data_IF_209971026223
#
_entry.id   IF_209971026223
#
_cell.length_a   1.000
_cell.length_b   1.000
_cell.length_c   1.000
_cell.angle_alpha   90.00
_cell.angle_beta   90.00
_cell.angle_gamma   90.00
#
_symmetry.space_group_name_H-M   'P 1'
#
loop_
_entity.id
_entity.type
_entity.pdbx_description
1 polymer ?
#
# COMPACT_ATOMS: atom_id res chain seq x y z
N UNK A 1 -36.23 -65.58 51.98
CA UNK A 1 -35.81 -64.98 52.99
C UNK A 1 -35.47 -63.84 52.34
N UNK A 2 -35.53 -62.64 53.39
CA UNK A 2 -35.28 -61.01 52.81
C UNK A 2 -34.09 -60.28 52.50
N UNK A 3 -34.32 -59.18 51.62
CA UNK A 3 -33.48 -58.14 51.54
C UNK A 3 -32.76 -58.23 50.57
N UNK A 4 -32.54 -56.82 49.67
CA UNK A 4 -32.13 -56.72 48.39
C UNK A 4 -30.69 -55.80 48.87
N UNK A 5 -29.82 -55.58 48.00
CA UNK A 5 -29.25 -54.28 47.52
C UNK A 5 -28.71 -53.69 46.12
N UNK A 6 -29.29 -52.56 45.78
CA UNK A 6 -28.53 -51.69 44.96
C UNK A 6 -28.20 -51.65 43.17
N UNK A 7 -28.41 -51.10 42.48
CA UNK A 7 -28.31 -50.09 41.69
C UNK A 7 -27.05 -50.30 41.50
N UNK A 8 -26.60 -50.75 40.21
CA UNK A 8 -25.71 -50.53 38.86
C UNK A 8 -26.05 -50.17 37.64
N UNK A 9 -26.40 -49.04 37.25
CA UNK A 9 -26.52 -48.51 36.12
C UNK A 9 -25.53 -47.27 35.32
N UNK A 10 -24.58 -47.91 34.32
CA UNK A 10 -24.26 -47.67 33.17
C UNK A 10 -22.83 -46.92 33.27
N UNK A 11 -21.94 -47.50 32.80
CA UNK A 11 -21.07 -47.57 31.75
C UNK A 11 -21.43 -47.30 30.20
N UNK A 12 -21.04 -46.59 29.88
CA UNK A 12 -20.32 -46.69 28.44
C UNK A 12 -20.18 -45.42 27.36
N UNK A 13 -18.43 -45.30 27.60
CA UNK A 13 -17.46 -44.87 26.85
C UNK A 13 -18.24 -44.70 25.48
N UNK A 14 -17.11 -43.32 25.45
CA UNK A 14 -16.75 -42.99 24.17
C UNK A 14 -16.61 -43.60 22.65
N UNK A 15 -17.83 -43.47 21.67
CA UNK A 15 -17.63 -43.72 20.23
C UNK A 15 -16.81 -42.54 19.82
N UNK A 16 -15.38 -43.15 19.31
CA UNK A 16 -14.82 -42.07 18.34
C UNK A 16 -15.30 -42.32 16.96
N UNK A 17 -16.32 -41.56 16.42
CA UNK A 17 -16.64 -41.81 15.36
C UNK A 17 -15.76 -40.54 14.36
N UNK A 18 -14.82 -41.47 13.49
CA UNK A 18 -13.42 -41.08 11.99
C UNK A 18 -14.99 -40.40 11.40
N UNK A 19 -14.87 -39.50 10.92
CA UNK A 19 -15.69 -38.95 9.90
C UNK A 19 -14.53 -38.60 9.05
N UNK A 20 -14.59 -39.95 7.70
CA UNK A 20 -13.92 -39.97 6.78
C UNK A 20 -14.86 -39.03 5.22
N UNK A 21 -14.89 -37.97 5.22
CA UNK A 21 -15.39 -37.34 3.67
C UNK A 21 -14.52 -37.67 2.52
N UNK A 22 -14.70 -38.79 2.11
CA UNK A 22 -14.39 -38.57 0.53
C UNK A 22 -15.34 -37.67 -0.44
N UNK A 23 -14.29 -36.57 -0.62
CA UNK A 23 -15.34 -35.38 -1.35
C UNK A 23 -14.79 -35.93 -2.86
N UNK A 24 -15.77 -36.16 -3.70
CA UNK A 24 -15.90 -36.75 -5.13
C UNK A 24 -15.52 -35.28 -5.90
N UNK A 25 -13.97 -35.51 -6.51
CA UNK A 25 -13.73 -34.42 -7.84
C UNK A 25 -14.97 -34.66 -8.89
N UNK A 26 -15.65 -33.85 -9.08
CA UNK A 26 -16.62 -33.86 -10.43
C UNK A 26 -15.54 -32.80 -11.43
N UNK A 27 -14.53 -33.95 -11.78
CA UNK A 27 -13.53 -33.25 -13.29
C UNK A 27 -14.32 -32.82 -14.32
N UNK A 28 -14.23 -31.42 -15.12
CA UNK A 28 -14.61 -30.84 -15.92
C UNK A 28 -13.85 -31.44 -17.00
N UNK A 29 -14.21 -32.31 -18.17
CA UNK A 29 -13.75 -32.31 -19.02
C UNK A 29 -12.72 -31.43 -19.88
N UNK A 30 -11.96 -31.49 -20.14
CA UNK A 30 -10.70 -30.70 -20.71
C UNK A 30 -11.33 -31.35 -22.24
N UNK A 31 -11.83 -30.84 -23.28
CA UNK A 31 -11.49 -31.52 -24.64
C UNK A 31 -11.11 -30.28 -25.12
N UNK A 32 -9.87 -30.19 -25.45
CA UNK A 32 -8.50 -29.43 -26.70
C UNK A 32 -8.41 -30.04 -27.53
N UNK A 33 -8.74 -30.53 -28.48
CA UNK A 33 -8.27 -30.20 -30.04
C UNK A 33 -9.38 -30.00 -30.90
N UNK A 34 -9.43 -29.28 -31.79
CA UNK A 34 -8.23 -29.22 -32.81
C UNK A 34 -9.21 -27.87 -33.82
N UNK A 35 -8.27 -27.17 -34.03
CA UNK A 35 -8.29 -26.08 -35.88
C UNK A 35 -8.93 -24.39 -35.30
N UNK A 36 -8.14 -23.86 -35.32
CA UNK A 36 -8.39 -22.23 -36.18
C UNK A 36 -9.00 -22.39 -37.39
N UNK A 37 -10.27 -21.23 -37.37
CA UNK A 37 -10.08 -20.39 -38.75
C UNK A 37 -10.90 -19.37 -39.16
N UNK A 38 -10.44 -18.52 -39.38
CA UNK A 38 -11.16 -17.50 -39.26
C UNK A 38 -12.12 -16.88 -40.77
N UNK A 39 -12.68 -15.88 -41.01
CA UNK A 39 -13.99 -15.95 -41.56
C UNK A 39 -13.64 -15.69 -42.93
N UNK A 40 -13.81 -15.95 -44.40
CA UNK A 40 -14.56 -15.01 -45.39
C UNK A 40 -15.44 -14.30 -45.88
N UNK A 41 -15.01 -12.97 -46.15
CA UNK A 41 -15.68 -12.11 -46.67
C UNK A 41 -15.61 -12.43 -48.32
N UNK A 42 -17.26 -12.63 -48.82
CA UNK A 42 -17.30 -12.67 -50.08
C UNK A 42 -16.69 -12.19 -51.01
N UNK A 43 -16.21 -12.96 -52.34
CA UNK A 43 -16.39 -12.60 -53.48
C UNK A 43 -16.23 -13.45 -54.65
N UNK A 44 -16.56 -12.77 -55.63
CA UNK A 44 -16.64 -13.35 -57.06
C UNK A 44 -17.02 -14.61 -57.65
N UNK A 45 -17.87 -15.20 -58.20
CA UNK A 45 -17.89 -16.55 -58.96
C UNK A 45 -18.03 -16.36 -60.52
N UNK A 46 -17.11 -16.69 -61.09
CA UNK A 46 -17.11 -16.94 -62.38
C UNK A 46 -15.66 -17.94 -62.66
N UNK A 47 -15.70 -19.70 -63.14
CA UNK A 47 -16.32 -19.93 -64.41
C UNK A 47 -16.92 -21.29 -64.14
N UNK A 48 -17.93 -21.45 -64.76
CA UNK A 48 -18.00 -22.92 -65.90
C UNK A 48 -18.88 -23.44 -66.30
N UNK A 49 -18.88 -22.90 -67.67
CA UNK A 49 -19.33 -22.87 -68.95
C UNK A 49 -19.36 -24.40 -69.21
N UNK A 50 -21.24 -25.16 -69.33
CA UNK A 50 -21.37 -25.83 -70.32
C UNK A 50 -22.64 -25.12 -70.63
N UNK A 51 -22.18 -25.25 -72.59
CA UNK A 51 -22.81 -25.27 -73.88
C UNK A 51 -24.39 -26.09 -73.15
N UNK A 52 -25.58 -25.19 -73.76
CA UNK A 52 -26.04 -25.28 -74.08
C UNK A 52 -26.91 -24.07 -74.92
N UNK A 53 -26.86 -24.54 -76.24
CA UNK A 53 -27.23 -24.07 -77.96
C UNK A 53 -28.50 -22.76 -77.49
N UNK A 54 -28.70 -21.58 -77.79
CA UNK A 54 -29.99 -21.05 -78.38
C UNK A 54 -31.30 -21.35 -78.67
N UNK A 55 -32.32 -21.28 -77.78
CA UNK A 55 -33.80 -21.12 -79.16
C UNK A 55 -33.72 -19.96 -79.46
N UNK A 56 -33.86 -19.52 -80.59
CA UNK A 56 -34.56 -18.60 -81.64
C UNK A 56 -35.30 -17.42 -80.81
N UNK A 57 -35.16 -16.32 -81.03
CA UNK A 57 -36.15 -15.28 -80.36
C UNK A 57 -37.38 -15.22 -81.29
N UNK A 58 -38.35 -15.66 -80.41
CA UNK A 58 -39.72 -15.67 -80.71
C UNK A 58 -40.97 -13.96 -80.10
N UNK A 59 -40.41 -13.40 -80.50
CA UNK A 59 -41.05 -11.73 -80.47
C UNK A 59 -42.50 -11.67 -79.65
N UNK A 60 -42.70 -11.56 -78.45
CA UNK A 60 -44.11 -11.55 -78.09
C UNK A 60 -44.14 -10.68 -76.61
N UNK A 61 -44.71 -9.44 -77.25
CA UNK A 61 -45.01 -8.69 -76.07
C UNK A 61 -44.93 -8.91 -74.41
N UNK A 62 -44.45 -8.15 -73.48
CA UNK A 62 -43.83 -8.36 -72.58
C UNK A 62 -45.68 -8.25 -71.75
N UNK A 63 -47.00 -8.40 -72.08
CA UNK A 63 -48.05 -8.42 -71.75
C UNK A 63 -47.83 -8.39 -70.24
N UNK A 64 -47.63 -7.22 -69.50
CA UNK A 64 -48.00 -7.49 -67.97
C UNK A 64 -49.48 -7.89 -67.76
N UNK A 65 -49.30 -9.38 -67.35
CA UNK A 65 -50.61 -10.40 -67.39
C UNK A 65 -51.13 -9.84 -66.24
N UNK A 66 -51.85 -9.34 -66.06
CA UNK A 66 -52.86 -9.50 -64.02
C UNK A 66 -52.76 -10.77 -63.78
N UNK A 67 -52.23 -10.87 -62.78
CA UNK A 67 -52.00 -12.02 -61.60
C UNK A 67 -54.18 -12.74 -61.51
N UNK A 68 -54.34 -13.80 -62.07
CA UNK A 68 -55.43 -14.20 -61.51
C UNK A 68 -55.89 -14.14 -59.68
N UNK A 69 -57.16 -14.75 -59.28
CA UNK A 69 -57.34 -14.35 -57.89
C UNK A 69 -56.67 -15.09 -57.44
N UNK A 70 -56.80 -16.57 -58.00
CA UNK A 70 -55.81 -17.93 -57.51
C UNK A 70 -54.08 -17.60 -56.89
N UNK A 71 -53.46 -16.45 -57.84
CA UNK A 71 -52.72 -16.45 -57.89
C UNK A 71 -52.34 -15.69 -56.50
N UNK A 72 -53.26 -14.26 -56.67
CA UNK A 72 -53.36 -13.36 -55.69
C UNK A 72 -53.38 -13.83 -54.06
N UNK A 73 -54.32 -14.70 -53.79
CA UNK A 73 -54.98 -15.24 -52.81
C UNK A 73 -53.64 -16.49 -52.32
N UNK A 74 -52.40 -17.21 -53.70
CA UNK A 74 -51.82 -17.83 -53.19
C UNK A 74 -50.78 -16.79 -52.62
N UNK A 75 -50.13 -15.80 -53.28
CA UNK A 75 -48.95 -14.78 -52.85
C UNK A 75 -49.34 -14.43 -51.52
N UNK A 76 -50.67 -14.12 -51.01
CA UNK A 76 -51.65 -13.69 -49.41
C UNK A 76 -51.37 -14.97 -48.74
N UNK A 77 -51.31 -15.80 -48.99
CA UNK A 77 -51.48 -17.02 -48.12
C UNK A 77 -49.79 -17.29 -47.35
N UNK A 78 -49.29 -17.25 -49.16
CA UNK A 78 -47.42 -17.44 -48.64
C UNK A 78 -47.35 -16.51 -47.83
N UNK A 79 -47.32 -14.86 -47.94
CA UNK A 79 -46.67 -13.49 -47.26
C UNK A 79 -47.43 -14.13 -45.80
N UNK A 80 -48.53 -14.60 -45.46
CA UNK A 80 -49.46 -14.51 -44.24
C UNK A 80 -47.99 -15.56 -43.64
N UNK A 81 -48.14 -16.88 -44.19
CA UNK A 81 -47.29 -18.02 -43.60
C UNK A 81 -46.00 -17.79 -43.87
N UNK A 82 -45.07 -16.31 -44.26
CA UNK A 82 -43.75 -16.00 -44.14
C UNK A 82 -44.22 -15.07 -42.75
N UNK A 83 -44.79 -13.91 -42.24
CA UNK A 83 -45.02 -13.16 -41.92
C UNK A 83 -45.21 -14.02 -40.53
N UNK A 84 -45.96 -15.21 -40.05
CA UNK A 84 -46.29 -16.04 -38.78
C UNK A 84 -44.86 -16.27 -38.43
N UNK A 85 -44.09 -17.03 -39.79
CA UNK A 85 -43.22 -17.76 -39.58
C UNK A 85 -41.76 -17.02 -38.92
N UNK A 86 -41.56 -15.45 -39.36
CA UNK A 86 -41.13 -14.56 -39.34
C UNK A 86 -41.41 -14.59 -37.23
N UNK A 87 -42.76 -13.86 -37.10
CA UNK A 87 -43.26 -14.16 -35.88
C UNK A 87 -42.22 -14.60 -35.01
N UNK A 88 -42.31 -15.90 -35.00
CA UNK A 88 -42.73 -17.32 -34.10
C UNK A 88 -40.50 -17.33 -33.92
N UNK A 89 -40.18 -17.28 -35.36
CA UNK A 89 -38.93 -17.40 -35.25
C UNK A 89 -37.94 -15.81 -34.14
N UNK A 90 -38.59 -14.51 -34.52
CA UNK A 90 -38.26 -13.42 -33.60
C UNK A 90 -38.80 -13.70 -31.78
N UNK A 91 -39.92 -14.60 -31.35
CA UNK A 91 -40.27 -14.78 -30.26
C UNK A 91 -39.17 -16.06 -30.07
N UNK A 92 -39.30 -16.94 -30.71
CA UNK A 92 -37.66 -18.19 -29.93
C UNK A 92 -36.66 -17.55 -29.78
N UNK A 93 -35.97 -16.34 -30.86
CA UNK A 93 -34.92 -15.71 -30.36
C UNK A 93 -34.97 -14.80 -29.27
N UNK A 94 -36.05 -14.42 -28.71
CA UNK A 94 -36.55 -13.48 -27.46
C UNK A 94 -36.17 -14.22 -26.20
N UNK A 95 -36.36 -15.65 -26.70
CA UNK A 95 -36.98 -16.40 -25.48
C UNK A 95 -35.11 -17.21 -24.93
N UNK A 96 -34.58 -17.19 -26.90
CA UNK A 96 -33.35 -17.87 -26.03
C UNK A 96 -32.21 -16.99 -25.70
N UNK A 97 -32.82 -15.58 -26.00
CA UNK A 97 -32.07 -14.52 -25.33
C UNK A 97 -32.57 -14.41 -23.59
N UNK A 98 -33.90 -14.60 -23.48
CA UNK A 98 -34.00 -14.31 -21.98
C UNK A 98 -33.42 -15.44 -21.13
N UNK A 99 -33.51 -17.15 -21.85
CA UNK A 99 -32.90 -17.74 -20.83
C UNK A 99 -31.07 -17.51 -20.75
N UNK A 100 -30.75 -16.60 -21.78
CA UNK A 100 -28.98 -16.64 -21.55
C UNK A 100 -28.65 -15.22 -20.52
N UNK A 101 -29.36 -14.58 -20.61
CA UNK A 101 -30.06 -13.41 -19.38
C UNK A 101 -29.98 -14.33 -17.87
N UNK A 102 -31.09 -14.70 -17.96
CA UNK A 102 -31.50 -15.74 -16.65
C UNK A 102 -30.12 -16.74 -15.79
N UNK A 103 -29.74 -17.43 -17.29
CA UNK A 103 -28.24 -18.06 -16.89
C UNK A 103 -27.32 -17.07 -16.31
N UNK A 104 -27.37 -16.12 -16.77
CA UNK A 104 -25.64 -15.22 -16.43
C UNK A 104 -26.37 -14.37 -15.39
N UNK A 105 -27.53 -14.04 -14.87
CA UNK A 105 -27.64 -13.51 -13.81
C UNK A 105 -27.76 -14.54 -12.49
N UNK A 106 -28.09 -15.60 -12.71
CA UNK A 106 -27.81 -17.15 -12.12
C UNK A 106 -26.20 -16.82 -11.51
N UNK A 107 -25.46 -17.10 -12.43
CA UNK A 107 -23.96 -17.19 -12.03
C UNK A 107 -23.28 -15.80 -11.35
N UNK A 108 -23.83 -14.43 -11.53
CA UNK A 108 -23.47 -13.77 -10.96
C UNK A 108 -24.28 -13.13 -9.59
N UNK A 109 -25.28 -13.31 -9.38
CA UNK A 109 -25.68 -14.06 -8.03
C UNK A 109 -24.80 -14.46 -7.01
N UNK A 110 -24.50 -15.73 -8.10
CA UNK A 110 -23.89 -16.87 -7.08
C UNK A 110 -22.38 -16.42 -6.54
N UNK A 111 -21.31 -15.44 -7.37
CA UNK A 111 -20.74 -14.51 -7.48
C UNK A 111 -20.57 -13.82 -6.90
N UNK A 112 -21.75 -13.03 -6.09
CA UNK A 112 -22.23 -11.94 -5.59
C UNK A 112 -22.26 -12.78 -3.83
N UNK A 113 -23.01 -14.07 -3.42
CA UNK A 113 -23.07 -14.36 -2.46
C UNK A 113 -21.74 -14.64 -2.27
N UNK A 114 -20.71 -16.00 -3.09
CA UNK A 114 -19.60 -15.79 -2.41
C UNK A 114 -18.34 -15.34 -2.20
N UNK A 115 -18.82 -13.49 -2.96
CA UNK A 115 -17.62 -12.50 -2.73
C UNK A 115 -18.36 -12.32 -1.21
N UNK A 116 -19.49 -12.03 -0.87
CA UNK A 116 -20.38 -11.43 0.49
C UNK A 116 -19.60 -12.61 1.64
N UNK A 117 -19.83 -13.77 1.21
CA UNK A 117 -19.52 -14.85 2.24
C UNK A 117 -17.79 -14.97 2.18
N UNK A 118 -16.93 -14.53 1.74
CA UNK A 118 -15.82 -14.23 1.65
C UNK A 118 -15.33 -12.85 2.14
N UNK A 119 -16.12 -12.14 2.14
CA UNK A 119 -15.89 -10.90 2.84
C UNK A 119 -16.24 -10.80 4.71
N UNK A 120 -17.15 -11.53 4.82
CA UNK A 120 -17.68 -11.82 6.18
C UNK A 120 -16.88 -12.98 6.96
N UNK A 121 -16.55 -14.24 6.33
CA UNK A 121 -14.81 -14.93 6.78
C UNK A 121 -13.71 -14.09 6.83
N UNK A 122 -13.66 -13.16 6.19
CA UNK A 122 -12.33 -12.23 6.14
C UNK A 122 -12.77 -11.08 6.84
N UNK A 123 -13.85 -10.66 7.71
CA UNK A 123 -13.79 -9.79 8.81
C UNK A 123 -13.70 -10.54 10.21
N UNK A 124 -14.18 -11.64 10.51
CA UNK A 124 -13.83 -12.88 11.52
C UNK A 124 -12.73 -13.65 11.54
N UNK A 125 -12.02 -13.83 10.47
CA UNK A 125 -11.00 -14.48 10.36
C UNK A 125 -9.32 -13.71 10.29
N UNK A 126 -8.44 -13.62 11.16
CA UNK A 126 -7.62 -12.94 10.60
C UNK A 126 -6.77 -13.47 10.06
N UNK A 127 -6.10 -13.24 9.08
CA UNK A 127 -4.61 -13.93 8.84
C UNK A 127 -3.53 -13.07 9.08
N UNK A 128 -1.81 -14.07 9.45
CA UNK A 128 -0.94 -14.21 10.25
C UNK A 128 -0.14 -12.47 9.68
N UNK A 129 -0.20 -12.73 8.46
CA UNK A 129 -0.08 -11.25 7.72
C UNK A 129 -0.99 -9.78 8.30
N UNK A 130 -2.07 -10.01 8.62
CA UNK A 130 -3.02 -8.92 9.05
C UNK A 130 -2.89 -8.60 10.63
N UNK A 131 -2.49 -9.81 11.17
CA UNK A 131 -2.37 -9.66 12.55
C UNK A 131 -0.58 -8.63 12.81
N UNK A 132 0.09 -9.27 11.68
CA UNK A 132 1.48 -8.92 11.53
C UNK A 132 1.48 -7.25 11.32
N UNK A 133 0.63 -6.62 9.82
CA UNK A 133 0.43 -5.20 9.82
C UNK A 133 -0.72 -4.75 10.89
N UNK A 134 -1.56 -4.98 11.74
CA UNK A 134 -1.91 -4.51 12.90
C UNK A 134 -1.00 -4.23 13.99
N UNK A 135 -0.01 -5.27 13.94
CA UNK A 135 0.93 -4.76 15.16
C UNK A 135 1.91 -3.97 14.82
N UNK A 136 2.59 -4.16 13.51
CA UNK A 136 3.05 -3.14 13.33
C UNK A 136 2.97 -1.33 12.90
N UNK A 137 1.04 -1.64 12.40
CA UNK A 137 0.63 0.24 12.75
C UNK A 137 0.38 0.35 14.12
N UNK A 138 -0.47 -0.67 14.88
CA UNK A 138 -0.61 0.13 16.33
C UNK A 138 0.83 0.19 17.29
N UNK A 139 1.31 -0.40 17.00
CA UNK A 139 2.86 0.25 18.09
C UNK A 139 3.78 1.48 17.18
N UNK A 140 3.56 1.58 15.91
CA UNK A 140 3.97 2.62 14.98
C UNK A 140 3.25 4.02 15.11
N UNK A 141 2.22 3.87 15.11
CA UNK A 141 1.04 4.88 14.68
C UNK A 141 0.09 5.28 15.81
N UNK A 142 -0.13 4.13 16.78
CA UNK A 142 -1.13 3.83 17.50
C UNK A 142 -2.72 3.97 17.32
N UNK A 143 -3.77 4.20 17.61
CA UNK A 143 -4.77 4.31 16.89
C UNK A 143 -4.99 6.03 17.65
N UNK A 144 -5.94 6.92 16.58
CA UNK A 144 -6.80 8.06 16.81
C UNK A 144 -8.22 8.04 17.91
N UNK A 145 -8.12 8.43 19.07
CA UNK A 145 -9.51 8.14 19.71
C UNK A 145 -9.88 9.96 20.08
N UNK A 146 -11.53 9.64 19.64
CA UNK A 146 -12.19 11.04 19.55
C UNK A 146 -12.65 11.11 21.32
N UNK A 147 -12.34 11.52 22.14
CA UNK A 147 -13.12 11.55 23.23
C UNK A 147 -14.61 12.38 23.22
N UNK A 148 -14.45 12.84 22.45
CA UNK A 148 -16.22 13.59 22.30
C UNK A 148 -17.10 12.84 21.81
N UNK A 149 -16.57 12.22 20.74
CA UNK A 149 -17.63 10.95 20.27
C UNK A 149 -17.34 10.07 21.49
N UNK A 150 -16.05 9.54 21.77
CA UNK A 150 -16.14 8.27 22.91
C UNK A 150 -15.76 7.05 21.89
N UNK A 151 -14.92 6.96 20.17
CA UNK A 151 -15.11 6.28 19.46
C UNK A 151 -13.70 6.37 18.87
N UNK A 152 -13.12 4.95 18.83
CA UNK A 152 -11.77 5.40 17.80
C UNK A 152 -12.04 5.39 16.31
N UNK A 153 -10.87 6.43 15.44
CA UNK A 153 -11.04 6.98 14.45
C UNK A 153 -10.54 6.11 13.67
N UNK A 154 -10.41 5.07 13.03
CA UNK A 154 -9.82 4.57 12.14
C UNK A 154 -9.30 4.63 10.68
N UNK A 155 -9.68 5.50 10.37
CA UNK A 155 -9.33 6.30 9.12
C UNK A 155 -7.63 5.98 8.22
N UNK A 156 -7.51 7.12 9.69
CA UNK A 156 -5.63 6.47 9.11
C UNK A 156 -5.07 5.27 9.40
N UNK A 157 -5.15 4.68 10.47
CA UNK A 157 -4.80 3.48 10.76
C UNK A 157 -5.31 2.40 9.89
N UNK A 158 -5.96 2.05 9.18
CA UNK A 158 -6.57 1.74 7.98
C UNK A 158 -5.66 1.51 6.50
N UNK A 159 -5.38 2.55 6.26
CA UNK A 159 -4.42 3.14 5.34
C UNK A 159 -3.02 2.55 5.61
N UNK A 160 -2.64 2.84 7.12
CA UNK A 160 -1.32 3.00 7.44
C UNK A 160 -0.88 1.42 7.53
N UNK A 161 -1.85 0.17 8.10
CA UNK A 161 -1.95 -1.14 8.49
C UNK A 161 -2.41 -1.94 7.13
N UNK A 162 -2.73 -1.04 5.93
CA UNK A 162 -3.63 -1.87 4.47
C UNK A 162 -4.72 -3.22 4.91
N UNK A 163 -5.76 -2.54 6.13
CA UNK A 163 -7.14 -3.39 6.66
C UNK A 163 -7.95 -2.17 6.18
N UNK A 164 -8.25 -1.70 4.93
CA UNK A 164 -9.47 -1.05 4.60
C UNK A 164 -10.69 -1.97 4.54
N UNK A 165 -10.13 -3.07 3.72
CA UNK A 165 -11.54 -4.45 3.89
C UNK A 165 -11.75 -4.33 5.54
N UNK A 166 -11.38 -3.74 6.47
CA UNK A 166 -12.10 -4.64 8.16
C UNK A 166 -12.93 -3.55 8.35
N UNK A 167 -13.62 -3.50 9.33
CA UNK A 167 -15.00 -2.72 9.47
C UNK A 167 -14.27 -2.58 10.89
N UNK A 168 -14.56 -1.48 11.01
CA UNK A 168 -14.06 -0.53 12.29
C UNK A 168 -14.57 -0.70 13.99
N UNK A 169 -15.49 -1.50 14.10
CA UNK A 169 -15.98 -2.69 14.81
C UNK A 169 -15.33 -3.90 15.25
N UNK A 170 -15.19 -4.14 14.10
CA UNK A 170 -13.95 -5.26 14.40
C UNK A 170 -12.80 -5.10 14.88
N UNK A 171 -12.40 -3.88 13.94
CA UNK A 171 -10.83 -3.40 14.48
C UNK A 171 -10.82 -2.91 16.28
N UNK A 172 -12.17 -2.34 16.32
CA UNK A 172 -12.06 -1.93 17.56
C UNK A 172 -11.79 -3.33 19.02
N UNK A 173 -12.86 -4.24 18.19
CA UNK A 173 -12.75 -5.49 19.16
C UNK A 173 -11.93 -6.13 19.38
N UNK A 174 -10.75 -6.28 18.20
CA UNK A 174 -9.69 -7.08 18.09
C UNK A 174 -8.72 -5.84 18.66
N UNK A 175 -8.43 -4.41 18.50
CA UNK A 175 -7.49 -3.67 19.29
C UNK A 175 -7.79 -3.20 20.91
N UNK A 176 -9.73 -3.69 21.22
CA UNK A 176 -9.52 -4.28 22.66
C UNK A 176 -9.01 -5.27 23.63
N UNK A 177 -9.36 -6.71 22.53
CA UNK A 177 -8.29 -7.90 22.94
C UNK A 177 -7.14 -7.77 23.00
N UNK A 178 -6.32 -6.89 22.15
CA UNK A 178 -5.14 -7.24 21.21
C UNK A 178 -4.34 -6.14 22.95
N UNK A 179 -5.01 -5.14 23.23
CA UNK A 179 -4.27 -4.33 24.83
C UNK A 179 -4.90 -5.23 26.13
N UNK A 180 -5.94 -5.68 25.91
CA UNK A 180 -6.33 -6.67 27.24
C UNK A 180 -4.91 -7.61 27.14
N UNK A 181 -4.61 -8.89 26.21
CA UNK A 181 -3.74 -9.48 26.27
C UNK A 181 -2.18 -9.09 26.78
N UNK A 182 -1.70 -7.69 25.83
CA UNK A 182 -0.43 -7.17 26.03
C UNK A 182 -0.48 -6.62 27.75
N UNK A 183 -1.54 -6.61 28.02
CA UNK A 183 -1.95 -6.27 30.17
C UNK A 183 -1.36 -7.38 30.45
N UNK A 184 -2.47 -8.40 30.29
CA UNK A 184 -2.17 -9.39 30.64
C UNK A 184 -1.34 -10.24 30.83
N UNK A 185 -0.64 -10.74 29.47
CA UNK A 185 0.78 -10.86 29.95
C UNK A 185 2.26 -10.46 30.31
N UNK A 186 1.93 -8.66 30.48
CA UNK A 186 2.95 -7.51 31.21
C UNK A 186 2.54 -7.90 32.87
N UNK A 187 1.33 -8.47 33.29
CA UNK A 187 0.57 -8.80 34.76
C UNK A 187 -0.10 -7.38 35.05
N UNK A 188 0.00 -6.69 34.28
CA UNK A 188 -0.92 -5.04 34.46
C UNK A 188 -2.49 -5.58 34.80
N UNK A 189 -3.29 -5.09 35.94
CA UNK A 189 -4.87 -5.33 36.25
C UNK A 189 -5.49 -5.14 34.75
N UNK A 190 -6.55 -5.24 34.87
CA UNK A 190 -7.47 -5.37 33.53
C UNK A 190 -8.75 -4.75 33.89
N UNK A 191 -9.34 -3.75 33.15
CA UNK A 191 -10.67 -3.60 34.36
C UNK A 191 -12.00 -4.65 33.72
N UNK A 192 -13.32 -4.92 34.25
CA UNK A 192 -14.14 -5.85 33.81
C UNK A 192 -14.29 -5.70 32.47
N UNK A 193 -14.79 -4.86 31.23
CA UNK A 193 -14.73 -4.92 29.86
C UNK A 193 -13.78 -5.31 29.42
N UNK A 194 -11.99 -5.25 29.76
CA UNK A 194 -10.66 -5.75 28.96
C UNK A 194 -10.77 -7.32 29.65
N UNK A 195 -11.39 -7.90 30.78
CA UNK A 195 -11.40 -9.01 31.19
C UNK A 195 -12.26 -9.24 30.15
N UNK A 196 -13.51 -9.23 29.73
CA UNK A 196 -14.77 -9.40 28.55
C UNK A 196 -14.32 -9.82 27.03
N UNK A 197 -12.77 -9.39 26.74
CA UNK A 197 -12.44 -9.17 25.97
C UNK A 197 -11.84 -10.87 25.80
N UNK A 198 -12.24 -11.49 24.48
CA UNK A 198 -12.55 -12.98 24.32
C UNK A 198 -11.65 -13.02 22.45
N UNK A 199 -11.63 -12.45 21.73
CA UNK A 199 -11.15 -12.10 20.34
C UNK A 199 -9.94 -13.21 20.06
N UNK A 200 -10.03 -14.18 19.06
CA UNK A 200 -8.92 -14.92 18.85
C UNK A 200 -8.11 -14.17 18.13
N UNK A 201 -6.58 -14.29 18.73
CA UNK A 201 -5.45 -13.75 18.19
C UNK A 201 -4.35 -14.98 18.74
N UNK A 202 -3.08 -14.49 17.80
CA UNK A 202 -2.05 -15.33 18.09
C UNK A 202 -1.19 -14.85 19.23
N UNK A 203 -1.05 -15.29 20.39
CA UNK A 203 -0.31 -14.78 21.67
C UNK A 203 1.36 -14.10 21.44
N UNK A 204 1.27 -12.83 21.56
CA UNK A 204 2.66 -12.54 21.33
C UNK A 204 3.44 -12.99 22.70
N UNK A 205 5.18 -13.02 22.57
CA UNK A 205 6.23 -12.83 23.65
C UNK A 205 5.28 -11.78 24.79
N UNK A 206 5.91 -12.10 26.07
CA UNK A 206 6.14 -10.75 27.28
C UNK A 206 6.55 -9.31 26.96
N UNK A 207 7.91 -9.61 26.08
CA UNK A 207 8.53 -8.48 25.55
C UNK A 207 8.06 -7.31 24.57
N UNK A 208 7.43 -8.40 23.75
CA UNK A 208 6.55 -7.70 22.90
C UNK A 208 5.60 -6.87 23.24
N UNK A 209 5.11 -7.43 23.79
CA UNK A 209 3.93 -7.10 24.64
C UNK A 209 4.20 -6.01 25.41
N UNK A 210 4.93 -5.81 26.30
CA UNK A 210 5.67 -4.43 27.35
C UNK A 210 6.12 -3.41 26.25
N UNK A 211 6.78 -3.85 25.09
CA UNK A 211 7.28 -2.80 24.52
C UNK A 211 5.69 -2.37 23.27
N UNK A 212 4.88 -3.49 23.09
CA UNK A 212 3.65 -2.65 22.16
C UNK A 212 2.91 -1.81 23.58
N UNK A 213 2.76 -1.72 24.64
CA UNK A 213 1.78 -1.14 25.64
C UNK A 213 2.56 0.47 25.83
N UNK A 214 3.99 -0.19 26.11
CA UNK A 214 5.00 1.55 26.65
C UNK A 214 5.22 2.65 25.11
N UNK A 215 4.58 2.02 24.07
CA UNK A 215 4.87 2.43 22.47
C UNK A 215 2.90 3.23 22.48
N UNK A 216 2.12 2.18 22.31
CA UNK A 216 0.94 2.56 22.43
C UNK A 216 0.32 3.57 23.75
N UNK A 217 0.59 3.65 24.78
CA UNK A 217 0.77 4.90 25.71
C UNK A 217 1.12 5.66 25.88
N UNK A 218 2.86 5.65 25.39
CA UNK A 218 3.19 7.01 24.92
C UNK A 218 2.25 7.87 24.02
N UNK A 219 2.11 7.42 23.03
CA UNK A 219 1.39 7.87 21.69
C UNK A 219 0.04 8.56 22.05
N UNK A 220 -0.54 7.64 23.26
CA UNK A 220 -2.16 8.45 23.41
C UNK A 220 -1.47 9.15 24.30
N UNK A 221 -0.99 8.93 25.26
CA UNK A 221 -0.24 10.42 26.38
C UNK A 221 0.36 11.76 25.35
N UNK A 222 0.77 11.13 24.44
CA UNK A 222 0.81 12.54 23.63
C UNK A 222 -0.01 13.28 23.27
N UNK A 223 -1.13 12.88 22.39
CA UNK A 223 -2.37 13.03 21.97
C UNK A 223 -3.10 13.32 22.70
N UNK A 224 -3.48 13.00 23.88
CA UNK A 224 -4.94 13.10 24.96
C UNK A 224 -4.53 14.04 25.77
N UNK A 225 -3.28 13.81 26.50
CA UNK A 225 -2.72 14.74 27.76
C UNK A 225 -1.54 16.16 27.47
N UNK A 226 -0.53 15.55 26.46
CA UNK A 226 0.83 16.39 26.81
C UNK A 226 0.08 17.38 25.83
N UNK A 227 -0.29 17.13 24.23
CA UNK A 227 -0.68 18.61 23.30
C UNK A 227 -1.63 19.00 23.91
N UNK A 228 -2.68 19.07 24.54
CA UNK A 228 -3.97 19.14 25.24
C UNK A 228 -3.72 19.87 26.45
N UNK A 229 -2.28 19.55 27.42
CA UNK A 229 -2.10 20.47 28.55
C UNK A 229 -2.02 22.34 28.47
N UNK A 230 -3.07 23.05 29.07
CA UNK A 230 -3.07 24.09 28.94
C UNK A 230 -1.86 24.78 29.31
N UNK A 231 -0.91 24.54 29.87
CA UNK A 231 0.34 25.33 30.52
C UNK A 231 1.23 24.74 29.57
N UNK A 232 1.20 24.05 28.48
CA UNK A 232 2.18 23.30 27.62
C UNK A 232 3.27 24.26 27.25
N UNK A 233 2.77 25.34 26.82
CA UNK A 233 4.09 26.35 26.12
C UNK A 233 4.52 27.00 27.03
N UNK A 234 4.25 27.46 28.31
CA UNK A 234 4.89 27.60 29.20
C UNK A 234 6.28 26.48 29.85
N UNK A 235 6.11 25.24 30.15
CA UNK A 235 6.77 24.01 30.39
C UNK A 235 7.84 23.70 29.38
N UNK A 236 7.38 24.36 27.93
CA UNK A 236 8.64 24.16 27.08
C UNK A 236 9.33 24.83 27.24
N UNK A 237 9.58 25.90 27.12
CA UNK A 237 10.31 27.61 27.70
C UNK A 237 11.29 26.50 28.67
N UNK A 238 11.40 26.00 29.83
CA UNK A 238 12.07 25.05 30.15
C UNK A 238 13.30 24.07 29.88
N UNK A 239 12.68 23.47 28.86
CA UNK A 239 14.04 22.58 27.96
C UNK A 239 14.76 22.90 28.26
N UNK A 240 15.65 21.83 28.37
CA UNK A 240 17.27 22.27 28.50
C UNK A 240 17.90 21.88 27.42
N UNK A 241 18.82 21.96 26.58
CA UNK A 241 19.91 21.34 25.72
C UNK A 241 20.51 19.93 26.08
N UNK A 242 19.98 18.76 25.79
CA UNK A 242 20.67 17.64 25.84
C UNK A 242 21.97 17.42 25.02
N UNK A 243 22.64 16.51 25.90
CA UNK A 243 23.85 16.13 24.89
C UNK A 243 23.20 14.89 23.30
N UNK A 244 22.25 14.55 23.44
CA UNK A 244 21.43 13.58 22.95
C UNK A 244 21.03 14.13 21.61
N UNK A 245 21.13 15.67 21.94
CA UNK A 245 20.13 16.41 20.41
C UNK A 245 21.51 16.92 19.90
N UNK A 246 21.11 17.24 18.15
CA UNK A 246 21.94 17.39 17.69
C UNK A 246 22.11 19.08 17.88
N UNK A 247 23.44 19.80 17.49
CA UNK A 247 23.58 21.36 17.44
C UNK A 247 23.04 22.51 17.60
N UNK A 248 22.20 21.66 16.31
CA UNK A 248 21.30 22.74 15.44
C UNK A 248 19.55 22.90 16.88
N UNK A 249 19.35 22.09 17.51
CA UNK A 249 18.35 21.82 18.36
C UNK A 249 18.24 23.28 18.78
N UNK A 250 16.96 23.52 18.55
CA UNK A 250 16.50 25.17 19.59
C UNK A 250 14.97 24.23 20.43
N UNK A 251 15.50 24.08 21.80
CA UNK A 251 15.34 23.64 22.83
C UNK A 251 13.73 24.50 23.05
N UNK A 252 12.55 23.64 23.43
CA UNK A 252 10.96 24.30 23.35
C UNK A 252 10.18 24.30 22.01
N UNK A 253 10.99 24.83 20.88
CA UNK A 253 10.33 24.70 19.59
C UNK A 253 10.65 23.38 18.93
N UNK A 254 10.94 22.90 18.66
CA UNK A 254 11.81 21.52 17.95
C UNK A 254 11.61 20.15 18.92
N UNK A 255 11.07 20.71 20.37
CA UNK A 255 10.63 20.03 21.22
C UNK A 255 8.99 19.66 20.86
N UNK A 256 8.23 20.91 20.55
CA UNK A 256 6.64 20.97 20.33
C UNK A 256 6.68 20.05 19.14
N UNK A 257 7.85 20.66 17.98
CA UNK A 257 7.13 19.85 16.53
C UNK A 257 7.92 18.62 16.64
N UNK A 258 8.42 17.59 17.20
CA UNK A 258 8.34 16.90 17.69
C UNK A 258 7.33 15.99 17.91
N UNK A 259 6.44 16.64 19.24
CA UNK A 259 5.28 16.01 19.77
C UNK A 259 4.12 16.27 18.81
N UNK A 260 4.24 16.96 18.40
CA UNK A 260 3.15 17.37 17.25
C UNK A 260 3.25 16.18 15.91
N UNK A 261 4.39 16.05 15.45
CA UNK A 261 5.03 15.36 14.28
C UNK A 261 4.87 13.78 14.76
N UNK A 262 5.17 13.40 16.05
CA UNK A 262 4.61 12.16 16.69
C UNK A 262 2.82 12.05 17.32
N UNK A 263 2.49 13.09 17.20
CA UNK A 263 1.02 12.69 17.37
C UNK A 263 0.29 12.43 16.20
N UNK A 264 1.20 13.32 15.08
CA UNK A 264 0.50 13.21 13.64
C UNK A 264 0.82 11.82 12.79
N UNK A 265 1.62 11.19 12.72
CA UNK A 265 2.55 10.17 12.23
C UNK A 265 3.19 9.60 13.15
N UNK A 266 2.85 9.52 14.38
CA UNK A 266 3.65 7.92 14.97
C UNK A 266 4.66 8.42 14.98
N UNK A 267 5.38 6.78 15.92
CA UNK A 267 6.88 7.01 16.24
C UNK A 267 7.43 5.94 15.02
N UNK A 268 6.88 5.79 13.76
CA UNK A 268 7.27 4.80 12.73
C UNK A 268 7.55 6.09 11.36
N UNK A 269 8.76 5.39 10.78
CA UNK A 269 9.63 6.19 9.44
C UNK A 269 9.42 7.81 9.67
N UNK A 270 10.08 7.71 10.92
CA UNK A 270 10.02 9.24 11.11
C UNK A 270 10.61 10.39 10.16
N UNK A 271 11.71 9.71 9.71
CA UNK A 271 12.58 10.07 8.46
C UNK A 271 11.63 10.63 7.42
N UNK A 272 10.76 10.10 7.10
CA UNK A 272 9.94 9.84 5.75
C UNK A 272 8.83 11.12 6.35
N UNK A 273 8.25 11.16 7.59
CA UNK A 273 6.90 11.57 7.66
C UNK A 273 7.04 12.70 8.62
N UNK A 274 8.15 12.79 9.81
CA UNK A 274 8.05 13.84 10.39
C UNK A 274 9.03 14.96 10.10
N UNK A 275 10.53 14.30 9.45
CA UNK A 275 11.81 15.41 8.57
C UNK A 275 10.77 16.13 7.10
N UNK A 276 9.82 15.36 6.51
CA UNK A 276 9.25 15.89 5.26
C UNK A 276 7.96 16.39 5.47
N UNK A 277 7.12 16.63 6.81
CA UNK A 277 5.69 17.67 7.44
C UNK A 277 6.09 18.35 6.82
N UNK A 278 5.41 19.55 5.77
CA UNK A 278 5.65 20.88 5.89
C UNK A 278 4.73 21.96 6.77
N UNK A 279 4.04 21.37 7.41
CA UNK A 279 4.30 21.68 8.66
C UNK A 279 4.92 21.87 10.13
N UNK A 280 6.08 21.37 9.70
CA UNK A 280 7.23 21.00 10.82
C UNK A 280 8.22 21.89 10.57
N UNK A 281 9.04 21.98 11.32
CA UNK A 281 10.39 22.55 11.19
C UNK A 281 11.28 21.75 10.77
N UNK A 282 11.51 21.06 10.94
CA UNK A 282 12.37 19.89 10.48
C UNK A 282 12.50 19.89 8.74
N UNK A 283 11.80 20.03 8.05
CA UNK A 283 11.93 20.01 6.53
C UNK A 283 12.84 21.22 6.60
N UNK A 284 12.67 21.90 6.64
CA UNK A 284 13.60 23.26 6.16
C UNK A 284 15.11 23.11 7.01
N UNK A 285 15.31 22.58 7.89
CA UNK A 285 16.54 22.25 8.63
C UNK A 285 16.93 20.75 7.66
N UNK A 286 16.45 20.11 7.69
CA UNK A 286 16.82 19.02 6.52
C UNK A 286 17.44 19.45 5.34
N UNK A 287 16.36 20.48 4.51
CA UNK A 287 16.66 21.42 3.36
C UNK A 287 17.85 22.03 3.01
N UNK A 288 18.37 22.94 4.71
CA UNK A 288 19.72 23.74 4.65
C UNK A 288 21.08 23.04 4.82
N UNK A 289 20.70 21.77 5.71
CA UNK A 289 21.75 20.91 5.68
C UNK A 289 22.03 20.07 4.89
N UNK A 290 21.72 19.65 4.43
CA UNK A 290 21.54 19.06 2.59
C UNK A 290 22.22 19.74 1.85
N UNK A 291 21.49 21.45 1.53
CA UNK A 291 22.31 22.29 1.04
C UNK A 291 23.75 22.37 1.55
N UNK A 292 23.75 22.92 2.74
CA UNK A 292 24.81 22.75 3.04
C UNK A 292 25.97 21.51 2.62
N UNK A 293 25.51 20.50 3.07
CA UNK A 293 26.56 19.46 2.71
C UNK A 293 27.25 19.65 1.23
N UNK A 294 26.17 19.79 -0.01
CA UNK A 294 26.23 20.26 -1.22
C UNK A 294 27.06 20.66 -1.56
N UNK A 295 26.69 21.86 -0.86
CA UNK A 295 28.01 23.53 -0.63
C UNK A 295 29.59 22.92 -0.37
N UNK A 296 29.17 22.53 0.62
CA UNK A 296 30.43 21.60 1.72
C UNK A 296 31.34 21.21 0.97
N UNK A 297 30.84 20.14 0.13
CA UNK A 297 31.88 19.17 -0.85
C UNK A 297 32.28 19.59 -1.94
N UNK A 298 31.57 20.77 -2.83
CA UNK A 298 31.90 22.09 -3.50
C UNK A 298 33.38 22.85 -3.17
N UNK A 299 32.96 23.22 -2.15
CA UNK A 299 34.40 23.91 -0.82
C UNK A 299 35.54 23.17 -0.68
N UNK A 300 35.10 22.31 -0.73
CA UNK A 300 36.35 21.02 -0.34
C UNK A 300 36.99 20.64 -1.49
N UNK A 301 36.37 19.86 -2.22
CA UNK A 301 36.85 19.97 -3.73
C UNK A 301 37.93 20.95 -4.02
N UNK A 302 37.44 21.97 -3.99
CA UNK A 302 38.46 23.46 -4.47
C UNK A 302 39.06 23.68 -3.35
N UNK A 303 39.01 23.75 -2.30
CA UNK A 303 40.01 24.02 -1.43
C UNK A 303 41.02 22.83 -1.49
N UNK A 304 40.95 21.57 -1.59
CA UNK A 304 41.64 20.60 -2.16
C UNK A 304 42.58 20.56 -3.30
N UNK A 305 41.76 21.12 -4.17
CA UNK A 305 41.97 21.40 -5.46
C UNK A 305 42.67 22.56 -5.32
N UNK A 306 42.96 23.82 -4.52
CA UNK A 306 43.69 24.84 -4.47
C UNK A 306 44.67 24.09 -3.66
N UNK A 307 44.92 23.33 -2.87
CA UNK A 307 46.33 22.95 -1.83
C UNK A 307 47.04 21.87 -2.95
N UNK A 308 46.23 21.47 -3.80
CA UNK A 308 47.23 20.55 -5.03
C UNK A 308 48.33 21.86 -5.86
N UNK A 309 47.56 22.56 -6.19
CA UNK A 309 48.33 23.90 -7.03
C UNK A 309 49.32 24.61 -6.50
N UNK A 310 49.19 24.74 -4.98
CA UNK A 310 50.38 25.37 -4.20
C UNK A 310 51.00 24.42 -3.83
N UNK A 311 51.01 23.20 -3.73
CA UNK A 311 52.08 22.25 -3.72
C UNK A 311 53.26 22.17 -4.83
N UNK A 312 52.42 22.22 -5.91
CA UNK A 312 52.47 22.26 -7.82
C UNK A 312 53.76 23.44 -7.64
N UNK A 313 53.12 24.55 -7.14
CA UNK A 313 53.83 25.90 -7.05
C UNK A 313 55.32 25.76 -6.55
N UNK A 314 54.77 25.36 -5.55
CA UNK A 314 55.95 25.40 -4.42
C UNK A 314 57.24 23.79 -4.64
N UNK A 315 57.00 23.46 -5.44
CA UNK A 315 57.92 22.44 -6.16
C UNK A 315 58.95 22.35 -7.06
N UNK A 316 57.93 23.22 -8.26
CA UNK A 316 58.37 24.25 -9.16
C UNK A 316 59.83 25.37 -8.59
N UNK A 317 59.32 25.78 -7.30
CA UNK A 317 60.14 27.37 -7.07
C UNK A 317 61.74 26.42 -6.46
N UNK A 318 61.91 25.16 -5.77
CA UNK A 318 63.23 24.03 -5.71
C UNK A 318 63.84 23.56 -6.62
N UNK A 319 63.31 24.02 -8.32
CA UNK A 319 64.02 23.09 -9.69
C UNK A 319 64.52 24.21 -10.00
N UNK A 320 64.23 25.41 -9.80
CA UNK A 320 64.26 26.57 -10.29
C UNK A 320 65.61 27.23 -9.36
N UNK A 321 65.86 27.12 -8.55
CA UNK A 321 66.92 27.25 -7.96
C UNK A 321 68.17 26.75 -7.53
N UNK A 322 68.07 25.31 -8.30
CA UNK A 322 69.20 24.99 -8.77
C UNK A 322 69.98 25.18 -9.70
N UNK A 323 69.32 26.08 -10.86
CA UNK A 323 70.00 26.55 -12.29
C UNK A 323 70.74 27.72 -11.91
N UNK A 324 70.49 28.61 -10.97
CA UNK A 324 71.40 29.49 -11.04
C UNK A 324 72.23 29.52 -9.81
N UNK A 325 73.23 28.80 -9.25
CA UNK A 325 74.17 28.36 -8.89
C UNK A 325 75.13 28.02 -9.56
N UNK A 326 75.19 28.25 -10.57
CA UNK A 326 76.14 27.79 -11.52
C UNK A 326 76.77 29.00 -12.17
N UNK A 327 76.77 30.20 -11.87
CA UNK A 327 77.47 30.85 -12.80
C UNK A 327 77.69 32.27 -11.89
N UNK A 328 79.02 32.60 -11.78
CA UNK A 328 79.52 34.38 -11.60
C UNK A 328 80.33 33.47 -9.99
N UNK A 329 81.22 33.12 -9.72
CA UNK A 329 82.67 33.57 -9.01
C UNK A 329 83.32 34.60 -9.99
N UNK A 330 83.14 35.67 -9.23
CA UNK A 330 84.20 36.71 -9.08
C UNK A 330 84.37 38.02 -8.34
N UNK A 331 85.33 38.06 -7.60
CA UNK A 331 85.71 39.69 -6.45
C UNK A 331 84.69 39.93 -5.26
N UNK A 332 85.59 39.30 -4.25
CA UNK A 332 86.52 40.12 -3.58
C UNK A 332 86.22 40.99 -2.45
N UNK A 333 86.04 40.59 -1.25
CA UNK A 333 86.46 41.19 0.10
C UNK A 333 86.28 42.63 0.37
N UNK A 334 86.26 43.01 1.88
CA UNK A 334 85.94 43.90 2.62
C UNK A 334 85.13 44.82 2.70
N UNK A 335 84.59 45.36 3.81
CA UNK A 335 85.09 45.84 5.33
C UNK A 335 84.09 46.10 5.97
N UNK A 336 83.64 45.47 7.26
CA UNK A 336 83.52 45.95 8.69
C UNK A 336 83.22 47.46 9.41
N UNK A 337 82.55 46.81 9.91
CA UNK A 337 81.89 47.84 11.43
C UNK A 337 80.99 49.19 11.39
N UNK A 338 80.46 49.26 12.34
CA UNK A 338 79.82 50.44 13.56
C UNK A 338 79.05 50.91 12.49
N UNK A 339 77.55 51.57 13.33
CA UNK A 339 77.41 52.03 14.72
C UNK A 339 76.35 52.07 15.65
N UNK A 340 76.51 51.99 16.73
CA UNK A 340 75.41 51.97 17.77
C UNK A 340 75.22 53.38 18.36
N UNK A 341 74.05 54.00 18.63
CA UNK A 341 73.31 54.94 19.96
C UNK A 341 72.11 55.36 19.40
N UNK A 342 70.97 55.03 20.17
CA UNK A 342 70.38 55.92 21.44
C UNK A 342 69.76 56.95 20.63
N UNK A 343 68.95 57.66 20.86
CA UNK A 343 67.68 57.44 22.06
C UNK A 343 66.54 58.61 22.10
N UNK A 344 65.22 58.17 22.24
CA UNK A 344 64.42 59.25 21.80
C UNK A 344 63.83 59.42 23.37
N UNK A 345 63.48 60.79 24.07
CA UNK A 345 63.58 61.29 24.47
C UNK A 345 62.15 62.13 24.83
N UNK A 346 61.60 62.06 25.55
CA UNK A 346 60.01 63.03 26.18
C UNK A 346 59.02 63.21 24.91
N UNK A 347 57.81 62.68 25.36
CA UNK A 347 57.10 63.62 26.09
C UNK A 347 56.00 63.02 26.54
#
# INVERSE_FOLDING_TARGET
KCGPPTLEEKETATATTKFNDVEEGAELPLNSEEVSSEPPTPSATEDNALSIAPPTPTSTTDEYIWPSIGDLNNRVRRLISTCQRNFKKEEQKLVQKAKKVERREKYEQFVRERERQRLEISQKKWTRKEEQEFYRAVTAYGVDYDRVSKTYNWTKFKSVARLEKKYDDTLTEYFRSFYAMCKRLCGQPLTEEEELCDFPMEMINEERARRALDRINLIVKIREETLNHPRLDERLKGCQISADVPDWWQPGKHDKDLLIGVSKHGLGRTDFYILNDPELSFREIVQKNLLSAVSGSFTTEMLEAAKLETTKTEAAKLDATKVEAAKLDAATTETVKTNAKSDVDKT
#
